data_IF_045436591597
#
_entry.id   IF_045436591597
#
_cell.length_a   1.000
_cell.length_b   1.000
_cell.length_c   1.000
_cell.angle_alpha   90.00
_cell.angle_beta   90.00
_cell.angle_gamma   90.00
#
_symmetry.space_group_name_H-M   'P 1'
#
loop_
_entity.id
_entity.type
_entity.pdbx_description
1 polymer ?
#
# COMPACT_ATOMS: atom_id res chain seq x y z
N UNK A 1 8.56 8.51 -21.82
CA UNK A 1 8.69 7.56 -20.76
C UNK A 1 8.48 8.42 -19.37
N UNK A 2 7.17 7.99 -19.02
CA UNK A 2 6.83 8.79 -17.28
C UNK A 2 6.81 7.53 -16.68
N UNK A 3 8.30 7.55 -15.39
CA UNK A 3 8.51 6.33 -14.71
C UNK A 3 7.54 6.20 -13.76
N UNK A 4 6.16 5.77 -13.78
CA UNK A 4 5.19 5.55 -12.75
C UNK A 4 5.47 4.16 -11.77
N UNK A 5 6.52 4.03 -11.42
CA UNK A 5 7.17 2.74 -10.90
C UNK A 5 6.62 2.45 -9.22
N UNK A 6 5.97 3.55 -8.59
CA UNK A 6 5.50 3.77 -7.42
C UNK A 6 4.55 3.34 -7.09
N UNK A 7 4.55 2.33 -6.52
CA UNK A 7 3.94 1.29 -5.76
C UNK A 7 3.10 2.06 -4.75
N UNK A 8 1.40 2.04 -4.63
CA UNK A 8 0.74 2.65 -3.97
C UNK A 8 0.23 2.14 -2.39
N UNK A 9 0.21 2.16 -1.71
CA UNK A 9 -1.22 1.81 -0.47
C UNK A 9 -2.69 2.14 -0.70
N UNK A 10 -3.28 0.50 -1.07
CA UNK A 10 -4.72 0.66 -1.87
C UNK A 10 -5.49 0.24 -0.42
N UNK A 11 -5.09 -0.67 0.35
CA UNK A 11 -6.06 -0.99 1.27
C UNK A 11 -5.11 -1.98 2.51
N UNK A 12 -6.12 -1.67 3.67
CA UNK A 12 -5.73 -2.21 4.70
C UNK A 12 -6.90 -3.18 5.26
N UNK A 13 -6.32 -4.51 5.24
CA UNK A 13 -7.56 -5.34 6.07
C UNK A 13 -6.82 -6.07 6.90
N UNK A 14 -7.76 -6.15 8.15
CA UNK A 14 -7.61 -6.57 9.42
C UNK A 14 -8.58 -8.27 9.93
N UNK A 15 -8.34 -9.01 9.43
CA UNK A 15 -8.56 -9.97 10.08
C UNK A 15 -7.98 -11.34 10.25
N UNK A 16 -8.86 -12.07 11.28
CA UNK A 16 -8.60 -13.44 11.92
C UNK A 16 -7.12 -13.21 12.60
N UNK A 17 -7.16 -11.78 13.17
CA UNK A 17 -5.85 -11.26 14.05
C UNK A 17 -4.57 -11.42 12.97
N UNK A 18 -4.86 -11.37 11.66
CA UNK A 18 -3.89 -10.64 10.38
C UNK A 18 -4.18 -9.42 10.42
N UNK A 19 -3.34 -8.72 9.77
CA UNK A 19 -2.92 -7.39 8.59
C UNK A 19 -2.48 -7.53 7.55
N UNK A 20 -3.36 -7.30 6.81
CA UNK A 20 -3.10 -7.23 5.50
C UNK A 20 -2.81 -6.01 4.50
N UNK A 21 -1.47 -5.84 4.17
CA UNK A 21 -1.68 -4.43 3.57
C UNK A 21 -1.58 -4.75 1.76
N UNK A 22 -2.71 -4.13 1.23
CA UNK A 22 -2.10 -4.26 -0.39
C UNK A 22 -1.59 -2.83 -0.72
N UNK A 23 -0.75 -3.26 -1.81
CA UNK A 23 -0.51 -1.85 -2.60
C UNK A 23 -0.47 -2.36 -4.27
N UNK A 24 -0.86 -1.39 -4.60
CA UNK A 24 -1.19 -1.15 -6.41
C UNK A 24 0.19 -0.82 -7.18
N UNK A 25 0.38 -0.97 -8.25
CA UNK A 25 1.22 -0.43 -8.76
C UNK A 25 0.43 0.40 -10.05
N UNK A 26 1.10 2.03 -9.92
CA UNK A 26 0.47 2.86 -11.11
C UNK A 26 0.99 2.51 -12.53
N UNK A 27 0.48 1.97 -13.90
CA UNK A 27 1.06 1.50 -14.65
C UNK A 27 1.08 2.75 -15.62
N UNK A 28 -0.43 3.36 -15.79
CA UNK A 28 -0.64 4.08 -16.78
C UNK A 28 -1.54 5.29 -15.94
N UNK A 29 -0.85 7.06 -16.52
CA UNK A 29 -2.10 7.75 -15.96
C UNK A 29 -2.12 8.76 -17.35
N UNK A 30 -3.64 7.98 -18.07
CA UNK A 30 -4.38 8.81 -19.00
C UNK A 30 -4.79 10.19 -18.81
N UNK A 31 -4.32 11.52 -18.97
CA UNK A 31 -4.69 12.71 -18.56
C UNK A 31 -5.93 13.40 -18.95
N UNK A 32 -6.05 13.25 -20.65
CA UNK A 32 -7.14 13.14 -21.49
C UNK A 32 -8.30 12.68 -21.22
N UNK A 33 -8.37 11.26 -20.88
CA UNK A 33 -9.50 10.04 -20.11
C UNK A 33 -10.14 10.19 -18.94
N UNK A 34 -8.94 10.69 -18.19
CA UNK A 34 -8.73 11.25 -16.57
C UNK A 34 -8.50 9.39 -16.32
N UNK A 35 -8.34 8.72 -16.19
CA UNK A 35 -8.04 7.44 -16.12
C UNK A 35 -6.68 6.97 -15.78
N UNK A 36 -6.96 6.19 -14.65
CA UNK A 36 -5.63 5.43 -14.12
C UNK A 36 -5.32 4.19 -14.02
N UNK A 37 -4.43 3.48 -15.00
CA UNK A 37 -4.28 2.15 -14.59
C UNK A 37 -3.81 1.63 -13.59
N UNK A 38 -4.17 0.76 -12.79
CA UNK A 38 -3.24 0.22 -11.38
C UNK A 38 -3.68 -1.50 -11.73
N UNK A 39 -2.76 -2.14 -11.26
CA UNK A 39 -1.77 -3.52 -11.42
C UNK A 39 -2.04 -3.81 -10.08
N UNK A 40 -2.39 -4.92 -9.30
CA UNK A 40 -1.78 -5.07 -7.59
C UNK A 40 -0.01 -5.41 -8.41
N UNK A 41 0.33 -5.18 -6.90
CA UNK A 41 1.85 -5.39 -6.65
C UNK A 41 2.36 -5.91 -5.60
N UNK A 42 2.37 -5.74 -4.54
CA UNK A 42 2.57 -6.13 -3.34
C UNK A 42 1.56 -6.25 -2.53
N UNK A 43 1.66 -7.59 -1.58
CA UNK A 43 0.64 -7.80 -0.85
C UNK A 43 1.44 -8.05 0.75
N UNK A 44 1.29 -7.47 1.37
CA UNK A 44 2.00 -7.91 3.27
C UNK A 44 0.85 -8.11 3.42
N UNK A 45 1.11 -9.81 4.69
CA UNK A 45 0.31 -10.32 5.88
C UNK A 45 1.34 -10.65 6.81
N UNK A 46 0.89 -9.83 7.76
CA UNK A 46 1.53 -9.99 9.14
C UNK A 46 0.93 -9.95 10.63
N UNK A 47 1.28 -10.99 10.99
CA UNK A 47 0.40 -10.71 12.68
C UNK A 47 0.04 -9.26 12.86
N UNK A 48 -1.35 -8.99 13.23
CA UNK A 48 -2.11 -7.87 13.97
C UNK A 48 -0.97 -7.33 14.91
N UNK A 49 -0.48 -8.00 15.96
CA UNK A 49 0.43 -7.58 16.81
C UNK A 49 2.21 -7.03 16.23
N UNK A 50 2.58 -7.41 15.42
CA UNK A 50 3.54 -7.11 14.79
C UNK A 50 3.29 -5.77 14.14
N UNK A 51 1.90 -5.69 13.04
CA UNK A 51 1.65 -4.48 12.57
C UNK A 51 1.17 -3.49 13.62
N UNK A 52 1.18 -3.65 14.77
CA UNK A 52 0.62 -2.54 16.31
C UNK A 52 2.17 -1.80 16.41
N UNK A 53 3.23 -2.67 16.69
CA UNK A 53 4.71 -2.43 16.74
C UNK A 53 4.87 -1.72 15.78
N UNK A 54 5.09 -1.81 14.88
CA UNK A 54 5.49 -1.34 13.58
C UNK A 54 4.93 0.10 13.08
N UNK A 55 3.47 0.14 13.85
CA UNK A 55 2.85 1.34 13.49
C UNK A 55 3.18 2.45 14.77
N UNK A 56 3.48 1.77 15.98
CA UNK A 56 3.99 2.19 17.01
C UNK A 56 5.35 3.01 16.79
N UNK A 57 6.31 2.71 15.72
CA UNK A 57 7.46 2.73 15.76
C UNK A 57 7.75 3.87 14.68
N UNK A 58 6.48 3.38 14.06
CA UNK A 58 6.33 4.88 12.86
C UNK A 58 6.17 6.13 13.54
N UNK A 59 5.12 5.92 13.86
CA UNK A 59 4.41 6.99 15.13
C UNK A 59 5.74 8.18 16.28
N UNK A 60 6.51 7.48 16.32
CA UNK A 60 7.65 8.02 16.91
C UNK A 60 9.08 8.66 16.35
N UNK A 61 9.07 7.93 14.89
CA UNK A 61 9.69 8.88 13.65
C UNK A 61 9.21 10.09 13.49
N UNK A 62 7.78 10.03 13.52
CA UNK A 62 7.53 11.90 13.37
C UNK A 62 7.50 12.70 14.35
N UNK A 63 7.93 12.74 15.57
CA UNK A 63 7.87 13.52 16.64
C UNK A 63 9.88 13.59 16.33
#
# INVERSE_FOLDING_TARGET
>A
MRDFFVDRFANLNIADGVARLDFVRVENINAEKKQVTMSPSLRLALPFEAFMQMAEQFAKVRE
#
